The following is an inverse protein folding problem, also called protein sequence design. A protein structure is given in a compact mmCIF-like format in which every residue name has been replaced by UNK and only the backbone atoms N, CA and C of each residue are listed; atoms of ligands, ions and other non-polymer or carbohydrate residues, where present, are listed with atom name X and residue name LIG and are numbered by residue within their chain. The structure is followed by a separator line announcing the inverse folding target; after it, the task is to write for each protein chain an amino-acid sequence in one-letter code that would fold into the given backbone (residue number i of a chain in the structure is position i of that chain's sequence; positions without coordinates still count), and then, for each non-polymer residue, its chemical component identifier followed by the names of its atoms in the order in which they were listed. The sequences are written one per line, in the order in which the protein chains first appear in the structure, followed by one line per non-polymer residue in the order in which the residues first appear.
data_IF_472737236086
#
_entry.id   IF_472737236086
#
_cell.length_a   1.000
_cell.length_b   1.000
_cell.length_c   1.000
_cell.angle_alpha   90.00
_cell.angle_beta   90.00
_cell.angle_gamma   90.00
#
_symmetry.space_group_name_H-M   'P 1'
#
loop_
_entity.id
_entity.type
_entity.pdbx_description
1 polymer ?
#
# COMPACT_ATOMS: atom_id res chain seq x y z
N UNK A 1 1.74 9.54 -6.48
CA UNK A 1 1.03 9.42 -5.08
C UNK A 1 1.31 10.61 -4.23
N UNK A 2 0.44 11.47 -3.89
CA UNK A 2 0.29 12.62 -2.77
C UNK A 2 -0.35 11.93 -2.04
N UNK A 3 0.37 12.41 -0.79
CA UNK A 3 0.22 11.58 0.95
C UNK A 3 -0.35 12.88 1.61
N UNK A 4 -1.65 13.01 2.45
CA UNK A 4 -1.74 14.06 3.05
C UNK A 4 -1.17 13.57 4.27
N UNK A 5 -1.09 14.91 5.25
CA UNK A 5 -0.10 14.80 6.69
C UNK A 5 -1.22 13.92 7.85
N UNK A 6 -2.72 13.54 7.44
CA UNK A 6 -3.27 12.82 8.22
C UNK A 6 -2.36 11.45 7.92
N UNK A 7 -2.15 10.77 7.18
CA UNK A 7 -1.45 9.72 6.62
C UNK A 7 -0.29 9.83 5.97
N UNK A 8 0.53 10.82 6.89
CA UNK A 8 1.84 11.03 7.06
C UNK A 8 2.54 11.85 6.55
N UNK A 9 2.01 12.31 5.49
CA UNK A 9 2.88 13.57 4.06
C UNK A 9 3.29 14.25 5.00
N UNK A 10 4.34 15.70 4.20
CA UNK A 10 4.09 16.57 4.54
C UNK A 10 3.19 17.73 4.14
N UNK A 11 2.70 18.02 3.91
CA UNK A 11 1.08 19.18 3.37
C UNK A 11 -0.40 18.57 3.86
N UNK A 12 -1.28 19.68 4.53
CA UNK A 12 -1.85 19.95 4.72
C UNK A 12 -3.08 19.81 3.50
N UNK A 13 -3.71 19.27 3.26
CA UNK A 13 -5.13 19.84 2.20
C UNK A 13 -6.35 19.35 3.03
N UNK A 14 -6.97 20.54 2.46
CA UNK A 14 -8.70 20.03 2.15
C UNK A 14 -9.10 19.16 1.63
N UNK A 15 -9.87 18.18 2.16
CA UNK A 15 -10.72 17.61 1.46
C UNK A 15 -10.98 17.45 -0.06
N UNK A 16 -11.27 19.26 -0.72
CA UNK A 16 -11.84 19.41 -2.08
C UNK A 16 -10.01 19.39 -2.65
N UNK A 17 -9.11 19.86 -1.60
CA UNK A 17 -8.11 20.36 -2.91
C UNK A 17 -7.25 18.58 -2.71
N UNK A 18 -7.48 17.76 -2.06
CA UNK A 18 -7.00 16.76 -2.17
C UNK A 18 -7.43 15.96 -3.80
N UNK A 19 -8.87 16.21 -3.37
CA UNK A 19 -10.25 15.53 -4.18
C UNK A 19 -9.53 15.96 -5.67
N UNK A 20 -9.38 17.47 -5.85
CA UNK A 20 -8.60 18.14 -7.14
C UNK A 20 -7.73 17.81 -7.51
N UNK A 21 -6.55 17.49 -6.89
CA UNK A 21 -5.29 17.26 -6.94
C UNK A 21 -5.46 15.86 -7.82
N UNK A 22 -6.34 14.80 -7.06
CA UNK A 22 -5.67 13.54 -7.66
C UNK A 22 -6.73 13.43 -9.11
N UNK A 23 -7.67 14.50 -9.30
CA UNK A 23 -8.60 14.64 -10.72
C UNK A 23 -7.99 14.75 -11.31
N UNK A 24 -6.93 16.24 -11.48
CA UNK A 24 -5.99 16.61 -12.10
C UNK A 24 -5.08 16.06 -12.51
N UNK A 25 -4.11 15.09 -12.13
CA UNK A 25 -3.28 14.20 -12.36
C UNK A 25 -4.02 13.04 -12.87
N UNK A 26 -4.82 12.65 -12.96
CA UNK A 26 -5.58 11.47 -14.21
C UNK A 26 -5.82 12.25 -15.04
N UNK A 27 -6.22 13.17 -14.77
CA UNK A 27 -6.96 14.62 -16.17
C UNK A 27 -5.53 14.71 -17.24
N UNK A 28 -3.99 14.89 -16.45
CA UNK A 28 -3.02 15.20 -17.17
C UNK A 28 -2.74 14.16 -18.21
N UNK A 29 -3.27 12.58 -18.10
CA UNK A 29 -2.49 11.65 -19.35
C UNK A 29 -1.29 11.22 -19.15
N UNK A 30 -0.31 11.57 -17.93
CA UNK A 30 0.91 11.31 -17.65
C UNK A 30 0.79 10.05 -16.63
N UNK A 31 -0.20 10.11 -15.84
CA UNK A 31 0.24 8.77 -14.99
C UNK A 31 -0.46 7.66 -15.14
N UNK A 32 0.14 6.41 -14.67
CA UNK A 32 -0.56 4.97 -14.83
C UNK A 32 -1.49 4.64 -13.99
N UNK A 33 -1.18 4.90 -12.58
CA UNK A 33 -1.68 4.46 -11.39
C UNK A 33 -1.61 5.66 -10.15
N UNK A 34 -3.15 5.89 -10.24
CA UNK A 34 -3.33 7.03 -9.01
C UNK A 34 -3.95 6.66 -7.02
N UNK A 35 -2.78 6.80 -6.34
CA UNK A 35 -3.22 6.13 -4.68
C UNK A 35 -3.86 7.45 -4.48
N UNK A 36 -5.36 6.92 -3.62
CA UNK A 36 -6.32 7.56 -2.95
C UNK A 36 -6.70 6.97 -1.49
N UNK A 37 -6.36 7.68 -0.60
CA UNK A 37 -6.62 7.24 0.45
C UNK A 37 -7.92 6.89 1.34
N UNK A 38 -8.17 5.66 1.69
CA UNK A 38 -9.25 5.40 2.04
C UNK A 38 -10.07 5.79 3.09
N UNK A 39 -9.63 6.25 3.97
CA UNK A 39 -9.92 7.40 5.20
C UNK A 39 -10.18 8.78 4.47
N UNK A 40 -9.97 9.42 3.37
CA UNK A 40 -10.25 10.31 2.86
C UNK A 40 -11.85 10.65 3.08
N UNK A 41 -12.57 10.38 2.70
CA UNK A 41 -13.99 10.60 2.37
C UNK A 41 -14.28 9.18 0.92
N UNK A 42 -15.54 9.06 1.45
CA UNK A 42 -15.60 7.53 0.57
C UNK A 42 -16.59 8.32 -0.64
N UNK A 43 -16.96 9.43 -0.88
CA UNK A 43 -17.68 9.90 -2.19
C UNK A 43 -16.38 10.28 -2.78
N UNK A 44 -15.18 10.97 -2.31
CA UNK A 44 -13.81 11.34 -2.61
C UNK A 44 -13.20 9.89 -3.79
N UNK A 45 -13.31 8.40 -3.00
CA UNK A 45 -12.67 7.14 -3.24
C UNK A 45 -13.70 6.92 -4.73
N UNK A 46 -14.62 6.89 -4.54
CA UNK A 46 -15.24 6.47 -5.60
C UNK A 46 -15.35 7.24 -6.45
N UNK A 47 -15.30 8.69 -6.94
CA UNK A 47 -15.10 9.07 -7.31
C UNK A 47 -14.10 9.70 -8.58
N UNK A 48 -12.85 9.04 -7.54
CA UNK A 48 -11.04 9.23 -7.87
C UNK A 48 -11.21 7.55 -8.69
N UNK A 49 -11.69 6.59 -8.43
CA UNK A 49 -12.39 5.26 -8.78
C UNK A 49 -12.63 5.40 -10.36
N UNK A 50 -13.97 6.22 -10.26
CA UNK A 50 -14.54 5.95 -11.17
C UNK A 50 -13.95 7.12 -12.49
N UNK A 51 -13.21 8.04 -11.96
CA UNK A 51 -12.59 8.84 -13.19
C UNK A 51 -11.11 8.09 -13.56
N UNK A 52 -10.89 7.59 -12.63
CA UNK A 52 -9.57 6.68 -13.37
C UNK A 52 -9.74 5.66 -14.11
N UNK A 53 -10.84 4.86 -13.47
CA UNK A 53 -11.01 3.95 -14.57
C UNK A 53 -11.68 4.73 -16.52
N UNK A 54 -12.28 5.35 -16.04
CA UNK A 54 -12.64 5.53 -17.45
C UNK A 54 -11.66 6.09 -18.07
N UNK A 55 -10.27 6.78 -17.68
CA UNK A 55 -9.23 6.81 -18.65
C UNK A 55 -8.26 5.64 -18.62
N UNK A 56 -8.43 4.38 -18.19
CA UNK A 56 -7.57 3.20 -18.15
C UNK A 56 -6.54 3.45 -17.23
N UNK A 57 -6.62 4.58 -16.01
CA UNK A 57 -5.60 4.34 -15.04
C UNK A 57 -6.09 3.34 -13.89
N UNK A 58 -4.96 2.80 -13.32
CA UNK A 58 -5.36 1.90 -12.11
C UNK A 58 -5.58 2.72 -11.11
N UNK A 59 -5.92 2.18 -9.87
CA UNK A 59 -6.45 2.82 -8.48
C UNK A 59 -5.83 2.31 -7.16
N UNK A 60 -4.53 2.44 -6.66
CA UNK A 60 -4.57 2.33 -5.30
C UNK A 60 -5.45 2.66 -4.26
N UNK A 61 -5.59 1.98 -3.67
CA UNK A 61 -6.49 2.59 -2.34
C UNK A 61 -5.79 2.06 -1.06
N UNK A 62 -5.62 2.87 -0.65
CA UNK A 62 -4.23 2.99 0.78
C UNK A 62 -4.98 3.37 2.12
N UNK A 63 -4.42 2.87 3.11
CA UNK A 63 -4.36 3.34 4.19
C UNK A 63 -2.92 3.15 5.08
N UNK A 64 -2.42 4.60 5.83
CA UNK A 64 -1.32 4.39 6.53
C UNK A 64 -1.60 4.79 8.22
N UNK A 65 -1.16 4.37 8.96
CA UNK A 65 -1.07 4.32 10.49
C UNK A 65 0.48 4.34 10.86
N UNK A 66 0.74 5.70 11.34
CA UNK A 66 2.36 5.90 11.55
C UNK A 66 2.37 5.82 13.26
N UNK A 67 1.04 5.27 13.88
CA UNK A 67 1.43 5.49 14.86
C UNK A 67 1.18 3.77 15.95
N UNK A 68 0.12 2.74 14.71
CA UNK A 68 0.17 1.18 15.56
C UNK A 68 -0.50 0.72 14.51
N UNK A 69 -0.09 -0.62 14.61
CA UNK A 69 -0.64 -1.72 14.16
C UNK A 69 -1.76 -2.64 14.48
N UNK A 70 -2.62 -2.43 14.15
CA UNK A 70 -4.00 -2.91 14.51
C UNK A 70 -4.10 -4.62 14.91
N UNK A 71 -4.97 -5.38 15.25
CA UNK A 71 -4.96 -6.93 15.34
C UNK A 71 -5.64 -7.33 13.80
N UNK A 72 -4.74 -8.64 13.49
CA UNK A 72 -4.49 -8.98 12.69
C UNK A 72 -5.57 -9.30 11.86
N UNK A 73 -7.14 -9.73 12.43
CA UNK A 73 -8.30 -9.65 11.97
C UNK A 73 -8.88 -8.44 11.40
N UNK A 74 -8.67 -7.18 12.09
CA UNK A 74 -8.61 -5.77 11.33
C UNK A 74 -8.15 -5.53 10.31
N UNK A 75 -7.11 -6.15 10.22
CA UNK A 75 -6.30 -5.59 9.31
C UNK A 75 -7.21 -6.62 7.62
N UNK A 76 -7.24 -7.55 8.58
CA UNK A 76 -7.97 -8.76 6.92
C UNK A 76 -9.33 -8.05 6.48
N UNK A 77 -9.66 -7.72 7.67
CA UNK A 77 -11.30 -6.47 7.30
C UNK A 77 -11.03 -5.21 6.85
N UNK A 78 -10.08 -4.30 6.97
CA UNK A 78 -9.73 -3.51 6.56
C UNK A 78 -9.65 -3.93 5.04
N UNK A 79 -8.48 -4.47 4.80
CA UNK A 79 -8.05 -5.10 3.28
C UNK A 79 -9.62 -5.69 2.32
N UNK A 80 -10.61 -6.14 3.22
CA UNK A 80 -11.68 -6.53 2.49
C UNK A 80 -12.73 -5.38 2.51
N UNK A 81 -12.64 -4.65 2.99
CA UNK A 81 -12.96 -3.03 2.92
C UNK A 81 -12.69 -2.35 1.68
N UNK A 82 -11.03 -2.14 1.65
CA UNK A 82 -10.74 -1.60 0.62
C UNK A 82 -11.10 -2.29 -0.62
N UNK A 83 -10.75 -3.65 -0.48
CA UNK A 83 -10.66 -4.57 -2.03
C UNK A 83 -12.15 -4.24 -2.57
N UNK A 84 -13.06 -3.94 -1.72
CA UNK A 84 -14.70 -3.42 -2.02
C UNK A 84 -15.16 -2.37 -2.82
N UNK A 85 -14.32 -1.46 -2.68
CA UNK A 85 -14.13 0.15 -3.01
C UNK A 85 -14.22 -0.43 -4.68
N UNK A 86 -13.68 -1.42 -5.14
CA UNK A 86 -12.96 -1.62 -6.74
C UNK A 86 -11.83 -1.05 -7.04
N UNK A 87 -10.75 -1.14 -5.92
CA UNK A 87 -9.55 -0.75 -5.68
C UNK A 87 -8.89 -2.27 -6.88
N UNK A 88 -7.99 -1.54 -7.48
CA UNK A 88 -7.43 -2.40 -8.62
C UNK A 88 -6.20 -2.95 -7.63
N UNK A 89 -5.55 -2.32 -6.44
CA UNK A 89 -4.20 -2.84 -5.65
C UNK A 89 -4.96 -1.84 -4.58
N UNK A 90 -4.66 -2.68 -3.21
CA UNK A 90 -5.33 -2.39 -1.85
C UNK A 90 -4.26 -2.24 -0.73
N UNK A 91 -3.78 -1.46 -0.46
CA UNK A 91 -2.80 -0.87 0.18
C UNK A 91 -2.69 -0.63 1.77
N UNK A 92 -2.14 -1.58 2.74
CA UNK A 92 -1.88 -1.36 3.77
C UNK A 92 -0.56 -0.77 4.28
N UNK A 93 -0.21 -0.06 5.06
CA UNK A 93 1.10 0.11 5.79
C UNK A 93 0.84 0.66 6.91
N UNK A 94 1.59 0.13 8.42
CA UNK A 94 1.14 0.25 9.47
C UNK A 94 2.65 0.56 10.61
N UNK A 95 2.66 0.98 11.78
CA UNK A 95 4.15 1.54 11.90
C UNK A 95 3.71 0.18 13.29
N UNK A 96 4.52 -1.38 13.62
CA UNK A 96 4.63 -2.00 14.32
C UNK A 96 5.55 -1.51 15.71
N UNK A 97 4.86 -1.64 16.90
CA UNK A 97 5.75 -1.34 18.17
C UNK A 97 6.62 -2.69 18.45
N UNK A 98 6.08 -3.57 17.83
CA UNK A 98 6.99 -4.69 18.58
C UNK A 98 6.64 -5.96 17.01
N UNK A 99 7.77 -7.50 17.43
CA UNK A 99 7.55 -7.73 16.27
C UNK A 99 6.57 -8.97 15.61
N UNK A 100 5.64 -9.04 16.79
CA UNK A 100 4.45 -9.92 16.68
C UNK A 100 3.35 -9.30 15.78
N UNK A 101 3.54 -8.09 15.46
CA UNK A 101 2.33 -7.17 14.94
C UNK A 101 2.70 -6.86 13.30
N UNK A 102 4.06 -6.97 13.35
CA UNK A 102 5.09 -7.76 11.87
C UNK A 102 4.43 -8.52 11.53
N UNK A 103 4.53 -9.69 12.05
CA UNK A 103 4.00 -11.31 11.62
C UNK A 103 2.39 -11.09 11.34
N UNK A 104 1.75 -10.23 12.43
CA UNK A 104 0.25 -10.15 11.93
C UNK A 104 0.04 -9.71 10.60
N UNK A 105 0.97 -8.68 10.22
CA UNK A 105 0.77 -8.38 9.12
C UNK A 105 0.79 -9.37 7.69
N UNK A 106 2.19 -9.59 7.92
CA UNK A 106 2.33 -10.89 6.78
C UNK A 106 0.98 -11.77 6.49
N UNK A 107 0.67 -12.10 7.81
CA UNK A 107 -0.30 -13.33 8.26
C UNK A 107 -1.96 -12.67 7.87
N UNK A 108 -1.98 -11.69 7.80
CA UNK A 108 -3.51 -11.03 7.28
C UNK A 108 -3.01 -11.11 5.65
N UNK A 109 -2.00 -10.96 5.04
CA UNK A 109 -1.87 -10.80 3.44
C UNK A 109 -2.40 -12.73 3.18
N UNK A 110 -1.44 -13.52 3.75
CA UNK A 110 -1.13 -14.77 3.53
C UNK A 110 -3.02 -15.14 3.82
N UNK A 111 -3.22 -15.00 4.84
CA UNK A 111 -5.32 -15.58 4.89
C UNK A 111 -6.01 -15.09 4.06
N UNK A 112 -5.89 -13.88 3.32
CA UNK A 112 -6.25 -13.06 2.25
C UNK A 112 -6.33 -13.92 1.10
N UNK A 113 -5.00 -14.36 0.24
CA UNK A 113 -4.35 -15.09 -0.62
C UNK A 113 -5.52 -16.43 -0.44
N UNK A 114 -5.03 -17.18 0.50
CA UNK A 114 -5.43 -18.29 0.60
C UNK A 114 -6.67 -18.52 0.69
N UNK A 115 -7.57 -17.78 1.09
CA UNK A 115 -9.04 -17.53 0.88
C UNK A 115 -9.78 -16.67 -0.14
N UNK A 116 -8.64 -16.82 -1.63
CA UNK A 116 -9.05 -16.78 -3.20
C UNK A 116 -9.12 -15.01 -3.40
N UNK A 117 -8.20 -14.50 -2.94
CA UNK A 117 -8.06 -12.74 -3.05
C UNK A 117 -7.39 -13.10 -4.30
N UNK A 118 -7.72 -12.39 -5.26
CA UNK A 118 -7.31 -11.93 -6.50
C UNK A 118 -6.43 -10.59 -6.63
N UNK A 119 -7.16 -9.78 -5.97
CA UNK A 119 -6.67 -8.14 -5.96
C UNK A 119 -5.08 -8.09 -5.32
N UNK A 120 -4.05 -7.79 -6.18
CA UNK A 120 -2.90 -7.17 -5.73
C UNK A 120 -2.49 -6.44 -3.91
N UNK A 121 -1.84 -6.96 -3.07
CA UNK A 121 -1.76 -6.48 -1.86
C UNK A 121 -0.34 -5.66 -2.02
N UNK A 122 -0.49 -4.57 -1.13
CA UNK A 122 0.68 -3.86 -0.86
C UNK A 122 0.54 -4.04 0.80
N UNK A 123 1.62 -4.85 0.88
CA UNK A 123 1.40 -4.95 2.77
C UNK A 123 2.71 -4.42 3.46
N UNK A 124 2.89 -3.74 4.13
CA UNK A 124 3.89 -2.68 5.03
C UNK A 124 3.59 -3.07 6.05
N UNK A 125 4.61 -3.41 6.91
CA UNK A 125 4.86 -2.44 8.22
C UNK A 125 6.46 -1.50 8.18
N UNK A 126 5.79 -0.74 8.72
CA UNK A 126 6.94 0.26 8.43
C UNK A 126 8.06 0.38 9.81
N UNK A 127 8.91 1.30 9.45
CA UNK A 127 10.58 1.24 10.53
C UNK A 127 11.63 0.16 10.63
N UNK A 128 12.13 0.00 11.45
CA UNK A 128 13.04 -0.85 11.46
C UNK A 128 12.68 -2.35 11.35
N UNK A 129 11.87 -2.37 12.57
CA UNK A 129 11.44 -3.85 12.87
C UNK A 129 10.47 -4.13 11.26
N UNK A 130 9.77 -3.33 10.35
CA UNK A 130 8.86 -3.88 9.50
C UNK A 130 9.75 -3.87 8.26
N UNK A 131 11.17 -3.87 8.62
CA UNK A 131 11.99 -3.97 6.76
C UNK A 131 11.72 -5.48 6.13
N UNK A 132 11.41 -6.72 6.74
CA UNK A 132 11.59 -7.95 6.28
C UNK A 132 10.24 -7.94 5.24
N UNK A 133 9.35 -6.84 5.73
CA UNK A 133 7.53 -6.97 4.98
C UNK A 133 8.09 -6.86 3.45
N UNK A 134 9.14 -5.49 3.34
CA UNK A 134 9.13 -4.85 1.81
C UNK A 134 10.40 -6.48 1.15
N UNK A 135 11.16 -7.11 2.02
CA UNK A 135 12.30 -8.28 1.29
C UNK A 135 11.57 -9.13 0.80
N UNK A 136 10.58 -9.61 2.08
CA UNK A 136 10.46 -11.57 1.82
C UNK A 136 8.54 -11.50 1.69
N UNK A 137 8.58 -10.14 1.68
CA UNK A 137 6.57 -10.01 1.69
C UNK A 137 5.59 -11.06 0.09
N UNK A 138 7.13 -11.51 -0.66
CA UNK A 138 6.48 -11.49 -1.87
C UNK A 138 5.99 -13.44 -1.37
N UNK A 139 6.59 -14.29 -0.61
CA UNK A 139 6.20 -15.29 0.66
C UNK A 139 4.77 -15.29 1.02
N UNK A 140 4.47 -14.13 1.40
CA UNK A 140 2.92 -13.95 1.59
C UNK A 140 2.00 -13.19 1.08
N UNK A 141 2.00 -13.11 0.01
CA UNK A 141 1.15 -12.70 -1.45
C UNK A 141 1.27 -11.39 -1.46
N UNK A 142 2.27 -10.06 -0.84
CA UNK A 142 2.81 -9.15 -0.90
C UNK A 142 3.07 -8.68 -2.58
N UNK A 143 2.61 -7.97 -3.63
CA UNK A 143 2.32 -8.17 -4.40
C UNK A 143 3.88 -7.27 -5.04
N UNK A 144 3.80 -6.09 -4.34
CA UNK A 144 4.60 -4.37 -4.68
C UNK A 144 5.05 -3.96 -3.47
N UNK A 145 6.04 -4.15 -3.75
CA UNK A 145 7.26 -2.94 -2.48
C UNK A 145 8.11 -1.94 -2.89
N UNK A 146 7.97 -0.83 -1.88
CA UNK A 146 8.57 0.17 -1.88
C UNK A 146 10.26 0.93 -1.49
N UNK A 147 10.85 1.06 -2.56
CA UNK A 147 12.57 1.25 -2.35
C UNK A 147 12.77 2.86 -2.45
N UNK A 148 13.78 3.40 -1.66
CA UNK A 148 14.51 4.77 -2.03
C UNK A 148 15.30 4.61 -3.36
N UNK A 149 15.59 5.44 -4.10
CA UNK A 149 16.31 6.07 -5.16
C UNK A 149 17.29 7.05 -4.21
N UNK A 150 17.04 7.77 -3.33
CA UNK A 150 18.18 8.95 -2.28
C UNK A 150 17.32 8.79 -1.13
N UNK A 151 16.89 9.95 -0.98
CA UNK A 151 16.24 10.01 0.64
C UNK A 151 14.81 9.70 0.79
N UNK A 152 14.52 8.47 1.89
CA UNK A 152 13.73 7.73 2.19
C UNK A 152 12.83 8.58 2.28
N UNK A 153 11.37 8.28 1.58
CA UNK A 153 9.86 8.55 1.74
C UNK A 153 9.08 8.05 2.74
N UNK A 154 9.80 7.35 3.96
CA UNK A 154 8.60 6.37 4.68
C UNK A 154 10.32 5.58 5.54
N UNK A 155 9.47 5.15 6.69
CA UNK A 155 10.67 5.22 7.62
C UNK A 155 10.66 3.68 6.92
N UNK A 156 11.95 2.93 7.23
CA UNK A 156 11.98 1.27 6.92
C UNK A 156 12.21 0.76 5.61
N UNK A 157 12.49 2.00 4.65
CA UNK A 157 12.29 2.08 2.89
C UNK A 157 13.97 1.41 3.25
N UNK A 158 14.61 0.81 2.16
CA UNK A 158 16.17 1.01 1.87
C UNK A 158 15.76 0.97 0.63
N UNK A 159 17.79 0.66 0.29
CA UNK A 159 17.89 0.93 -1.43
C UNK A 159 17.38 0.52 -2.05
N UNK A 160 16.68 0.89 -4.01
CA UNK A 160 16.34 -0.01 -5.04
C UNK A 160 17.69 -1.33 -5.08
N UNK A 161 19.13 -1.10 -5.29
CA UNK A 161 19.79 -2.16 -5.40
C UNK A 161 19.33 -3.52 -4.53
N UNK A 162 19.37 -2.93 -3.02
CA UNK A 162 19.48 -3.40 -1.52
C UNK A 162 18.14 -4.18 -2.46
N UNK A 163 17.24 -3.55 -2.00
CA UNK A 163 15.76 -4.43 -2.11
C UNK A 163 15.71 -5.11 -3.54
N UNK A 164 16.08 -4.95 -4.90
CA UNK A 164 16.01 -5.72 -6.19
C UNK A 164 16.80 -6.95 -5.73
N UNK A 165 18.11 -7.09 -5.27
CA UNK A 165 18.89 -8.06 -5.14
C UNK A 165 18.19 -9.10 -4.07
N UNK A 166 17.32 -8.60 -2.76
CA UNK A 166 16.46 -9.44 -2.35
C UNK A 166 15.29 -10.05 -2.33
N UNK A 167 15.09 -9.32 -3.18
CA UNK A 167 13.72 -9.79 -4.06
C UNK A 167 14.00 -10.50 -5.12
N UNK A 168 14.90 -10.26 -5.82
CA UNK A 168 15.29 -11.68 -6.46
C UNK A 168 15.81 -12.86 -6.59
N UNK A 169 16.22 -12.93 -5.03
CA UNK A 169 17.02 -13.85 -4.27
C UNK A 169 15.66 -14.77 -3.76
N UNK A 170 14.84 -14.22 -3.19
CA UNK A 170 13.63 -14.64 -2.08
C UNK A 170 12.44 -15.05 -3.99
N UNK A 171 12.08 -14.70 -4.73
CA UNK A 171 11.52 -15.06 -5.99
C UNK A 171 12.59 -16.22 -6.65
N UNK A 172 13.49 -16.56 -6.21
CA UNK A 172 14.27 -17.54 -7.01
C UNK A 172 14.31 -18.82 -6.11
N UNK A 173 14.11 -18.90 -4.95
CA UNK A 173 13.34 -19.68 -4.18
C UNK A 173 12.54 -20.29 -4.23
N UNK A 174 11.41 -19.18 -4.44
CA UNK A 174 9.71 -19.32 -4.40
C UNK A 174 9.83 -20.56 -5.63
N UNK A 175 9.97 -19.72 -6.61
CA UNK A 175 10.07 -20.70 -8.32
C UNK A 175 10.87 -21.94 -8.09
N UNK A 176 11.62 -22.15 -7.16
CA UNK A 176 12.58 -23.48 -7.28
C UNK A 176 13.61 -23.59 -8.33
N UNK A 177 14.06 -22.26 -8.38
CA UNK A 177 15.03 -21.81 -9.50
C UNK A 177 16.39 -21.97 -9.12
#
# INVERSE_FOLDING_TARGET
TFRTKGEGGCMEATLSQYRDLLMDAIDSGYIDIVDVEYFSDMEIVDEVIAEAHSKGVYVIVSNHDFKTTIPMEQIVDRFKSIIFTGADIAKIAMMPEEGSQVVDMMQAAKELQECGNQTPLIVISMGELGVETRTTGEMYGNTVSFATAGIPSAPGQISVDALRSQLTMIHHIIAGK
#
